data_IF_759997095588
#
_entry.id   IF_759997095588
#
_cell.length_a   1.000
_cell.length_b   1.000
_cell.length_c   1.000
_cell.angle_alpha   90.00
_cell.angle_beta   90.00
_cell.angle_gamma   90.00
#
_symmetry.space_group_name_H-M   'P 1'
#
loop_
_entity.id
_entity.type
_entity.pdbx_description
1 polymer ?
#
# COMPACT_ATOMS: atom_id res chain seq x y z
N UNK A 1 -8.59 34.41 2.58
CA UNK A 1 -9.82 34.21 1.66
C UNK A 1 -10.32 35.42 0.98
N UNK A 2 -10.29 35.58 -0.46
CA UNK A 2 -10.93 37.23 -0.65
C UNK A 2 -12.20 36.85 -0.83
N UNK A 3 -12.95 37.99 -0.95
CA UNK A 3 -14.57 38.29 -0.93
C UNK A 3 -15.25 37.23 -1.93
N UNK A 4 -14.93 37.29 -3.32
CA UNK A 4 -15.33 36.72 -4.03
C UNK A 4 -15.24 34.67 -3.94
N UNK A 5 -14.26 34.15 -3.17
CA UNK A 5 -14.37 33.09 -2.49
C UNK A 5 -15.28 32.70 -1.59
N UNK A 6 -15.74 33.88 -0.59
CA UNK A 6 -16.50 33.41 0.08
C UNK A 6 -18.27 33.44 0.13
N UNK A 7 -18.36 34.23 -0.92
CA UNK A 7 -19.74 34.13 -1.52
C UNK A 7 -20.00 32.64 -2.43
N UNK A 8 -18.96 32.14 -3.01
CA UNK A 8 -18.60 30.96 -3.64
C UNK A 8 -18.93 30.10 -2.20
N UNK A 9 -18.58 29.77 -1.21
CA UNK A 9 -18.89 29.13 -0.05
C UNK A 9 -19.96 29.20 0.44
N UNK A 10 -20.83 30.19 0.51
CA UNK A 10 -22.05 30.53 1.11
C UNK A 10 -22.80 29.97 0.03
N UNK A 11 -22.89 30.40 -0.97
CA UNK A 11 -23.79 29.85 -2.08
C UNK A 11 -23.82 27.80 -2.01
N UNK A 12 -23.22 26.95 -1.46
CA UNK A 12 -23.06 25.67 -1.04
C UNK A 12 -23.63 25.24 0.07
N UNK A 13 -23.94 25.87 0.78
CA UNK A 13 -24.61 25.90 1.90
C UNK A 13 -26.90 25.35 1.47
N UNK A 14 -26.62 26.59 0.15
CA UNK A 14 -27.82 25.96 -0.38
C UNK A 14 -27.73 24.88 -1.61
N UNK A 15 -28.09 23.50 -0.80
CA UNK A 15 -28.04 22.49 -1.68
C UNK A 15 -29.36 21.81 -2.53
N UNK A 16 -28.96 22.90 -3.55
CA UNK A 16 -30.29 22.24 -4.70
C UNK A 16 -29.60 21.39 -5.73
N UNK A 17 -30.72 20.58 -5.95
CA UNK A 17 -30.19 19.52 -7.11
C UNK A 17 -29.91 20.21 -8.34
N UNK A 18 -28.44 20.43 -8.41
CA UNK A 18 -28.06 20.68 -9.55
C UNK A 18 -27.58 20.27 -10.74
N UNK A 19 -28.11 19.63 -11.50
CA UNK A 19 -27.97 18.76 -13.01
C UNK A 19 -26.65 19.89 -14.11
N UNK A 20 -25.48 18.83 -14.13
CA UNK A 20 -24.76 19.51 -15.19
C UNK A 20 -24.87 19.26 -16.51
N UNK A 21 -25.73 20.62 -16.85
CA UNK A 21 -26.08 20.08 -18.54
C UNK A 21 -24.90 20.86 -19.62
N UNK A 22 -23.95 21.31 -18.99
CA UNK A 22 -22.71 22.14 -20.36
C UNK A 22 -21.46 22.68 -19.52
N UNK A 23 -20.64 23.18 -20.53
CA UNK A 23 -19.71 23.51 -20.03
C UNK A 23 -19.33 23.93 -19.03
N UNK A 24 -20.47 25.42 -19.15
CA UNK A 24 -20.49 26.29 -17.86
C UNK A 24 -20.56 25.83 -16.43
N UNK A 25 -21.79 25.13 -16.65
CA UNK A 25 -22.47 23.99 -14.98
C UNK A 25 -21.07 23.54 -14.61
N UNK A 26 -20.30 22.60 -15.79
CA UNK A 26 -19.09 22.22 -15.13
C UNK A 26 -17.90 22.89 -14.23
N UNK A 27 -17.65 24.61 -15.14
CA UNK A 27 -16.98 25.34 -14.93
C UNK A 27 -17.19 25.91 -13.66
N UNK A 28 -18.27 26.18 -13.06
CA UNK A 28 -19.26 26.50 -11.90
C UNK A 28 -18.61 25.70 -10.98
N UNK A 29 -18.72 24.27 -10.88
CA UNK A 29 -18.98 23.30 -9.88
C UNK A 29 -17.50 23.47 -9.32
N UNK A 30 -16.39 23.56 -10.85
CA UNK A 30 -14.87 23.48 -10.28
C UNK A 30 -14.32 24.43 -9.76
N UNK A 31 -15.02 25.70 -9.73
CA UNK A 31 -14.82 26.95 -8.80
C UNK A 31 -15.18 26.59 -7.38
N UNK A 32 -16.37 26.16 -6.93
CA UNK A 32 -16.88 25.64 -6.09
C UNK A 32 -15.87 24.60 -5.35
N UNK A 33 -15.50 23.71 -6.34
CA UNK A 33 -14.61 22.35 -5.12
C UNK A 33 -13.20 23.42 -5.06
N UNK A 34 -12.73 24.16 -5.78
CA UNK A 34 -11.78 25.24 -5.82
C UNK A 34 -11.81 26.06 -4.33
N UNK A 35 -13.06 26.49 -4.01
CA UNK A 35 -12.87 27.50 -3.01
C UNK A 35 -13.18 26.09 -1.79
N UNK A 36 -13.75 25.16 -1.66
CA UNK A 36 -13.68 24.07 -1.16
C UNK A 36 -12.19 23.69 -0.40
N UNK A 37 -11.32 23.22 -1.40
CA UNK A 37 -9.90 22.78 -1.22
C UNK A 37 -8.97 23.79 -0.44
N UNK A 38 -9.51 25.41 -1.13
CA UNK A 38 -8.74 26.16 -0.24
C UNK A 38 -9.10 25.74 1.19
N UNK A 39 -10.66 26.13 1.14
CA UNK A 39 -11.01 26.25 2.79
C UNK A 39 -10.08 25.03 3.73
N UNK A 40 -10.51 24.41 2.64
CA UNK A 40 -9.92 23.13 3.60
C UNK A 40 -7.97 22.85 4.31
N UNK A 41 -7.65 23.91 3.23
CA UNK A 41 -6.50 24.28 3.33
C UNK A 41 -5.90 25.24 4.41
N UNK A 42 -6.69 26.05 4.39
CA UNK A 42 -6.92 27.18 5.25
C UNK A 42 -7.36 26.61 7.16
N UNK A 43 -8.04 25.73 6.96
CA UNK A 43 -8.46 24.73 7.91
C UNK A 43 -7.83 24.27 8.81
N UNK A 44 -6.77 23.11 7.82
CA UNK A 44 -6.31 22.31 8.15
C UNK A 44 -4.64 23.18 8.07
N UNK A 45 -4.24 24.19 8.05
CA UNK A 45 -3.27 24.86 8.50
C UNK A 45 -3.04 25.61 10.50
N UNK A 46 -4.78 26.26 10.60
CA UNK A 46 -4.96 26.18 11.57
C UNK A 46 -4.55 25.45 12.50
N UNK A 47 -5.51 24.06 12.14
CA UNK A 47 -5.28 22.75 13.15
C UNK A 47 -3.85 22.64 13.20
N UNK A 48 -2.97 22.36 12.23
CA UNK A 48 -1.32 22.15 12.26
C UNK A 48 -1.13 22.69 13.39
N UNK A 49 -1.32 24.71 13.39
CA UNK A 49 -0.46 25.28 14.14
C UNK A 49 -1.42 25.13 15.86
N UNK A 50 -2.35 24.99 15.47
CA UNK A 50 -2.88 24.75 16.91
C UNK A 50 -1.97 23.26 17.61
N UNK A 51 -2.33 22.61 17.06
CA UNK A 51 -1.38 21.15 17.49
C UNK A 51 -0.24 21.24 17.73
N UNK A 52 0.83 22.27 17.47
CA UNK A 52 2.02 22.87 17.75
C UNK A 52 1.85 23.63 18.82
N UNK A 53 1.06 24.19 18.99
CA UNK A 53 0.78 25.64 20.28
C UNK A 53 0.57 23.86 21.48
N UNK A 54 -0.26 23.37 21.30
CA UNK A 54 -0.72 22.31 22.50
C UNK A 54 0.53 21.56 22.33
N UNK A 55 1.55 20.73 22.15
CA UNK A 55 2.80 20.23 21.94
C UNK A 55 3.74 20.71 22.95
N UNK A 56 3.89 22.14 22.22
CA UNK A 56 5.00 23.09 22.68
C UNK A 56 4.89 23.17 24.08
N UNK A 57 3.13 23.42 24.40
CA UNK A 57 2.75 23.93 25.73
C UNK A 57 2.67 22.77 26.81
N UNK A 58 2.31 21.91 26.33
CA UNK A 58 2.96 20.41 27.31
C UNK A 58 4.34 20.26 27.22
N UNK A 59 5.23 20.03 26.22
CA UNK A 59 6.44 20.02 26.42
C UNK A 59 7.14 21.08 27.76
N UNK A 60 6.76 22.47 28.05
CA UNK A 60 6.85 23.23 28.31
C UNK A 60 7.13 22.92 30.24
N UNK A 61 5.62 22.72 30.62
CA UNK A 61 5.02 22.21 31.42
C UNK A 61 6.27 21.04 32.10
N UNK A 62 6.67 20.06 31.29
CA UNK A 62 6.89 19.00 31.55
C UNK A 62 8.40 18.64 31.71
N UNK A 63 9.06 19.96 30.73
CA UNK A 63 10.24 20.26 30.77
C UNK A 63 11.47 20.85 32.39
N UNK A 64 10.43 20.88 33.51
CA UNK A 64 11.05 20.87 34.51
C UNK A 64 11.00 19.60 35.58
N UNK A 65 9.96 19.01 35.25
CA UNK A 65 10.25 17.89 35.70
C UNK A 65 10.99 16.90 34.83
N UNK A 66 11.21 16.86 33.74
CA UNK A 66 12.25 15.78 33.49
C UNK A 66 13.65 16.65 33.65
N UNK A 67 13.93 17.60 33.71
CA UNK A 67 15.00 17.96 34.12
C UNK A 67 15.34 17.84 35.75
N UNK A 68 14.26 17.64 36.27
CA UNK A 68 14.11 16.92 37.71
C UNK A 68 14.95 15.38 38.16
N UNK A 69 14.03 15.07 37.06
CA UNK A 69 14.36 13.22 36.71
C UNK A 69 16.06 13.17 36.61
N UNK A 70 16.59 13.87 35.35
CA UNK A 70 17.61 13.47 34.80
C UNK A 70 18.90 14.02 35.47
N UNK A 71 18.49 15.05 36.64
CA UNK A 71 19.35 15.53 37.83
C UNK A 71 19.87 14.39 38.64
N UNK A 72 18.30 13.78 39.47
CA UNK A 72 18.48 12.48 40.29
C UNK A 72 18.97 11.20 40.04
N UNK A 73 18.60 11.21 38.04
CA UNK A 73 19.49 10.03 37.63
C UNK A 73 20.79 10.14 37.51
N UNK A 74 21.27 11.40 37.28
CA UNK A 74 22.98 11.73 36.70
C UNK A 74 23.54 11.47 38.43
N UNK A 75 22.97 11.89 39.58
CA UNK A 75 23.33 11.24 41.13
C UNK A 75 23.53 9.93 41.57
N UNK A 76 22.40 9.40 41.27
CA UNK A 76 22.31 7.82 41.27
C UNK A 76 23.31 7.05 40.60
N UNK A 77 23.46 7.67 39.33
CA UNK A 77 24.40 7.33 38.40
C UNK A 77 26.35 7.46 38.48
N UNK A 78 26.28 8.65 38.83
CA UNK A 78 27.64 8.86 39.65
C UNK A 78 27.77 8.53 41.11
N UNK A 79 26.86 7.76 41.84
CA UNK A 79 27.04 7.66 43.31
C UNK A 79 27.13 6.05 43.25
N UNK A 80 26.68 4.95 41.59
CA UNK A 80 26.55 4.20 41.47
C UNK A 80 28.25 4.15 40.82
N UNK A 81 28.62 4.11 39.90
CA UNK A 81 29.92 4.14 39.61
C UNK A 81 31.10 4.28 40.38
N UNK A 82 30.86 4.90 41.65
CA UNK A 82 32.05 5.23 42.46
C UNK A 82 32.16 3.91 43.34
N UNK A 83 30.91 3.75 44.32
CA UNK A 83 30.83 2.21 44.52
C UNK A 83 30.70 1.03 43.39
N UNK A 84 30.73 0.93 42.47
CA UNK A 84 31.11 -0.17 41.38
C UNK A 84 32.89 0.01 41.63
N UNK A 85 33.66 0.89 41.44
CA UNK A 85 34.93 0.98 42.12
C UNK A 85 35.33 0.59 42.94
N UNK A 86 34.52 0.15 44.16
CA UNK A 86 35.23 -0.55 45.37
C UNK A 86 34.41 -2.14 45.25
N UNK A 87 33.51 -2.25 45.13
CA UNK A 87 32.39 -3.65 44.95
C UNK A 87 32.55 -3.58 43.51
N UNK A 88 32.91 -4.43 42.26
CA UNK A 88 32.43 -4.67 41.05
C UNK A 88 30.78 -5.65 40.88
N UNK A 89 30.38 -5.78 41.89
CA UNK A 89 29.44 -6.79 42.20
C UNK A 89 28.15 -5.39 42.75
N UNK A 90 28.61 -4.46 42.94
CA UNK A 90 27.76 -4.04 44.12
C UNK A 90 26.19 -3.35 42.99
N UNK A 91 25.00 -3.51 43.70
CA UNK A 91 23.50 -2.81 43.09
C UNK A 91 23.04 -2.09 44.40
N UNK A 92 22.32 -1.42 43.99
CA UNK A 92 21.43 -0.45 44.41
C UNK A 92 20.09 -1.29 44.52
N UNK A 93 19.23 -1.70 45.68
CA UNK A 93 18.11 -2.10 45.42
C UNK A 93 17.24 -1.30 47.10
N UNK A 94 16.22 -0.96 46.89
CA UNK A 94 15.49 -0.50 47.70
C UNK A 94 14.02 -0.56 46.86
N UNK A 95 12.93 -0.11 48.46
CA UNK A 95 11.10 -0.26 48.03
C UNK A 95 11.05 0.13 46.72
N UNK A 96 11.55 1.45 46.73
CA UNK A 96 11.61 2.48 45.71
C UNK A 96 12.14 2.59 44.26
N UNK A 97 12.75 1.48 43.98
CA UNK A 97 14.05 1.18 42.94
C UNK A 97 14.98 0.43 42.64
N UNK A 98 15.78 0.26 41.66
CA UNK A 98 16.70 -0.29 41.71
C UNK A 98 18.05 0.48 40.23
N UNK A 99 19.22 0.20 40.71
CA UNK A 99 20.37 0.48 40.32
C UNK A 99 21.26 -0.66 40.11
N UNK A 100 21.10 -0.55 38.59
CA UNK A 100 22.65 -1.88 38.08
C UNK A 100 22.74 -1.70 36.90
N UNK A 101 23.70 -2.27 36.43
CA UNK A 101 24.24 -2.14 35.17
C UNK A 101 24.28 -3.78 34.46
N UNK A 102 24.08 -3.52 33.22
CA UNK A 102 23.54 -5.12 32.28
C UNK A 102 25.07 -4.37 31.62
N UNK A 103 26.00 -5.42 30.80
CA UNK A 103 26.12 -5.81 29.50
C UNK A 103 25.39 -5.63 28.25
N UNK A 104 25.48 -4.55 27.31
CA UNK A 104 24.07 -4.39 26.52
C UNK A 104 24.81 -5.13 25.54
N UNK A 105 24.26 -6.23 24.93
CA UNK A 105 24.67 -6.64 23.09
C UNK A 105 25.31 -5.34 22.56
N UNK A 106 26.63 -6.17 21.85
CA UNK A 106 27.15 -5.13 20.48
C UNK A 106 26.10 -4.09 20.19
N UNK A 107 26.47 -3.38 19.56
CA UNK A 107 25.48 -2.85 18.55
C UNK A 107 25.73 -3.24 16.86
N UNK A 108 25.41 -3.97 16.04
CA UNK A 108 25.94 -4.47 14.74
C UNK A 108 25.32 -3.54 13.82
N UNK A 109 26.16 -2.62 13.24
CA UNK A 109 26.12 -1.44 12.11
C UNK A 109 26.55 -2.35 10.90
N UNK A 110 25.24 -3.00 10.13
CA UNK A 110 25.44 -3.15 8.76
C UNK A 110 25.72 -2.34 7.78
N UNK A 111 26.66 -2.28 6.42
CA UNK A 111 26.39 -1.82 4.93
C UNK A 111 25.62 -3.30 4.43
N UNK A 112 24.48 -3.26 4.36
CA UNK A 112 23.36 -4.32 3.44
C UNK A 112 24.39 -4.70 2.42
N UNK A 113 24.91 -3.61 1.51
CA UNK A 113 25.13 -3.90 0.08
C UNK A 113 26.65 -4.85 -0.31
N UNK A 114 27.81 -4.25 0.50
CA UNK A 114 28.99 -4.85 0.63
C UNK A 114 28.79 -6.31 1.16
N UNK A 115 28.01 -6.26 2.61
CA UNK A 115 27.69 -7.64 3.13
C UNK A 115 27.39 -8.64 2.16
N UNK A 116 26.38 -8.55 1.38
CA UNK A 116 25.45 -9.75 0.11
C UNK A 116 26.47 -9.86 -0.29
N UNK A 117 27.41 -8.64 -1.05
CA UNK A 117 27.91 -9.27 -2.21
C UNK A 117 28.75 -9.74 -1.46
N UNK A 118 30.08 -9.98 -0.10
CA UNK A 118 30.23 -10.51 0.33
C UNK A 118 30.41 -12.09 0.52
N UNK A 119 29.06 -12.36 1.23
CA UNK A 119 28.54 -13.26 1.24
C UNK A 119 27.77 -14.25 0.17
N UNK A 120 27.69 -13.25 -1.10
CA UNK A 120 27.57 -13.74 -2.50
C UNK A 120 28.95 -14.17 -2.90
N UNK A 121 30.01 -13.82 -2.70
CA UNK A 121 31.14 -14.32 -3.23
C UNK A 121 31.49 -15.05 -2.64
N UNK A 122 31.38 -15.46 -1.18
CA UNK A 122 31.99 -16.63 -0.60
C UNK A 122 30.75 -17.97 -0.54
N UNK A 123 29.46 -17.84 -1.62
CA UNK A 123 28.43 -18.50 -1.81
C UNK A 123 27.72 -19.06 -0.58
N UNK A 124 27.65 -18.26 0.40
CA UNK A 124 26.98 -18.26 1.70
C UNK A 124 25.60 -17.65 1.53
N UNK A 125 24.22 -18.52 1.39
CA UNK A 125 23.13 -18.13 0.96
C UNK A 125 22.32 -18.01 2.11
N UNK A 126 22.51 -18.71 3.24
CA UNK A 126 21.74 -19.06 4.70
C UNK A 126 21.51 -17.92 5.29
N UNK A 127 22.19 -16.96 4.81
CA UNK A 127 21.87 -15.38 5.51
C UNK A 127 21.02 -14.41 5.02
N UNK A 128 21.00 -14.91 3.55
CA UNK A 128 20.65 -13.96 2.43
C UNK A 128 18.79 -14.60 1.94
N UNK A 129 18.16 -13.30 2.50
CA UNK A 129 16.57 -13.72 2.28
C UNK A 129 16.35 -13.04 0.92
N UNK A 130 16.02 -14.26 0.23
CA UNK A 130 15.28 -13.53 -1.57
C UNK A 130 13.48 -13.81 -1.27
N UNK A 131 13.32 -12.71 -1.77
CA UNK A 131 11.89 -12.32 -1.29
C UNK A 131 11.17 -12.41 -3.17
N UNK A 132 10.33 -13.32 -3.47
CA UNK A 132 9.87 -13.34 -4.75
C UNK A 132 8.83 -12.88 -5.04
N UNK A 133 8.56 -11.60 -5.75
CA UNK A 133 7.45 -10.87 -6.05
C UNK A 133 6.96 -10.93 -7.33
N UNK A 134 5.65 -11.04 -7.92
CA UNK A 134 5.48 -10.96 -9.36
C UNK A 134 5.73 -9.76 -9.90
N UNK A 135 6.63 -10.01 -10.97
CA UNK A 135 6.93 -8.58 -12.30
C UNK A 135 5.35 -8.17 -12.48
N UNK A 136 4.08 -7.82 -11.72
CA UNK A 136 3.01 -7.15 -12.36
C UNK A 136 3.30 -6.56 -13.73
N UNK A 137 3.62 -5.94 -13.73
CA UNK A 137 3.79 -4.92 -15.04
C UNK A 137 4.66 -5.32 -16.38
N UNK A 138 5.64 -6.16 -16.52
CA UNK A 138 6.09 -7.07 -17.56
C UNK A 138 5.32 -7.71 -17.79
N UNK A 139 4.71 -8.46 -16.61
CA UNK A 139 3.74 -9.87 -17.26
C UNK A 139 2.57 -8.89 -17.66
N UNK A 140 2.05 -8.10 -17.23
CA UNK A 140 0.61 -7.83 -18.07
C UNK A 140 1.10 -7.37 -19.76
N UNK A 141 2.21 -6.94 -19.78
CA UNK A 141 2.76 -6.54 -21.61
C UNK A 141 2.98 -7.29 -22.02
N UNK A 142 3.02 -8.54 -21.97
CA UNK A 142 3.85 -9.73 -22.73
C UNK A 142 2.51 -11.08 -22.72
N UNK A 143 1.44 -10.77 -21.63
CA UNK A 143 0.55 -12.00 -21.33
C UNK A 143 -0.14 -11.28 -22.69
N UNK A 144 -1.34 -12.46 -23.22
CA UNK A 144 -2.80 -12.15 -24.08
C UNK A 144 -3.69 -12.79 -22.51
N UNK A 145 -4.95 -11.50 -22.74
CA UNK A 145 -5.80 -12.28 -22.49
C UNK A 145 -7.00 -12.82 -23.40
N UNK A 146 -7.43 -13.65 -23.14
CA UNK A 146 -8.37 -14.38 -24.16
C UNK A 146 -9.67 -15.10 -23.49
N UNK A 147 -10.56 -14.52 -23.73
CA UNK A 147 -12.07 -14.82 -23.76
C UNK A 147 -12.92 -16.17 -24.03
N UNK A 148 -13.60 -16.85 -23.38
CA UNK A 148 -14.40 -18.24 -24.29
C UNK A 148 -13.59 -19.25 -24.67
N UNK A 149 -11.81 -19.48 -24.33
CA UNK A 149 -11.42 -20.10 -24.89
C UNK A 149 -11.57 -21.75 -24.37
N UNK A 150 -11.18 -22.55 -25.58
CA UNK A 150 -11.24 -23.86 -25.20
C UNK A 150 -9.72 -24.82 -25.34
N UNK A 151 -9.61 -25.66 -24.39
CA UNK A 151 -8.51 -26.43 -24.16
C UNK A 151 -8.52 -28.21 -24.18
N UNK A 152 -7.63 -28.37 -25.42
CA UNK A 152 -7.90 -29.57 -25.46
C UNK A 152 -6.35 -30.37 -25.00
N UNK A 153 -5.99 -30.96 -24.22
CA UNK A 153 -4.88 -31.89 -23.83
C UNK A 153 -4.19 -30.68 -23.55
N UNK A 154 -4.21 -29.57 -22.62
CA UNK A 154 -3.21 -28.44 -22.60
C UNK A 154 -2.73 -28.12 -23.70
N UNK A 155 -3.49 -27.86 -24.34
CA UNK A 155 -2.98 -27.21 -25.86
C UNK A 155 -4.53 -26.10 -26.24
N UNK A 156 -4.47 -24.34 -27.22
CA UNK A 156 -5.47 -24.44 -27.12
C UNK A 156 -6.18 -24.52 -28.39
N UNK A 157 -7.22 -25.07 -28.29
CA UNK A 157 -7.85 -25.55 -29.73
C UNK A 157 -8.68 -24.53 -30.36
N UNK A 158 -8.54 -23.85 -31.35
CA UNK A 158 -8.64 -22.71 -32.32
C UNK A 158 -9.89 -23.25 -32.87
N UNK A 159 -10.41 -24.39 -33.14
CA UNK A 159 -11.11 -25.12 -34.14
C UNK A 159 -12.28 -25.61 -33.95
N UNK A 160 -12.58 -25.26 -32.13
CA UNK A 160 -13.61 -25.13 -31.22
C UNK A 160 -14.49 -23.65 -31.37
N UNK A 161 -15.44 -23.87 -31.77
CA UNK A 161 -16.50 -22.79 -31.74
C UNK A 161 -17.60 -23.40 -30.52
N UNK A 162 -18.08 -22.03 -29.74
CA UNK A 162 -19.47 -22.01 -29.31
C UNK A 162 -20.76 -21.40 -30.02
N UNK A 163 -21.92 -22.38 -29.62
CA UNK A 163 -23.15 -22.55 -30.34
C UNK A 163 -23.89 -22.17 -29.26
N UNK A 164 -24.17 -21.03 -28.54
CA UNK A 164 -25.60 -20.45 -27.66
C UNK A 164 -25.05 -20.10 -26.51
N UNK A 165 -26.06 -19.64 -25.94
CA UNK A 165 -25.92 -19.11 -24.53
C UNK A 165 -26.24 -19.56 -23.29
N UNK A 166 -26.05 -21.09 -23.34
CA UNK A 166 -25.98 -22.08 -22.10
C UNK A 166 -25.52 -23.68 -22.26
N UNK A 167 -26.23 -23.94 -23.28
CA UNK A 167 -26.29 -25.67 -23.04
C UNK A 167 -25.57 -26.61 -23.75
N UNK A 168 -24.01 -25.96 -23.74
CA UNK A 168 -22.75 -26.82 -23.81
C UNK A 168 -23.18 -27.58 -25.48
N UNK A 169 -23.33 -26.94 -26.46
CA UNK A 169 -23.57 -27.57 -27.91
C UNK A 169 -22.17 -27.19 -28.42
N UNK A 170 -21.16 -27.01 -28.68
CA UNK A 170 -19.73 -27.18 -29.60
C UNK A 170 -19.75 -27.23 -30.96
N UNK A 171 -19.13 -26.61 -31.97
CA UNK A 171 -18.89 -27.34 -33.43
C UNK A 171 -17.31 -27.06 -33.57
N UNK A 172 -16.85 -28.27 -33.95
CA UNK A 172 -15.80 -28.28 -34.43
C UNK A 172 -15.29 -28.02 -35.83
N UNK A 173 -14.70 -26.47 -36.15
CA UNK A 173 -14.74 -26.15 -37.68
C UNK A 173 -13.92 -26.86 -38.83
N UNK A 174 -13.26 -27.98 -38.36
CA UNK A 174 -12.39 -28.53 -39.16
C UNK A 174 -13.82 -29.64 -39.67
N UNK A 175 -14.79 -29.73 -39.21
CA UNK A 175 -15.16 -31.15 -40.25
C UNK A 175 -16.72 -30.61 -39.68
N UNK A 176 -17.23 -29.80 -39.17
CA UNK A 176 -18.79 -29.05 -39.19
C UNK A 176 -19.40 -29.96 -37.95
N UNK A 177 -18.67 -30.69 -37.11
CA UNK A 177 -19.05 -31.94 -36.31
C UNK A 177 -19.79 -31.29 -35.18
N UNK A 178 -21.05 -31.32 -34.64
CA UNK A 178 -21.60 -31.22 -32.92
C UNK A 178 -21.28 -32.44 -32.25
N UNK A 179 -20.38 -31.18 -31.13
CA UNK A 179 -19.59 -32.05 -29.67
C UNK A 179 -20.66 -31.99 -28.54
N UNK A 180 -21.64 -33.09 -28.70
CA UNK A 180 -21.79 -32.96 -27.19
C UNK A 180 -21.07 -32.73 -25.79
N UNK A 181 -21.02 -32.27 -25.02
CA UNK A 181 -20.06 -32.50 -24.20
C UNK A 181 -19.83 -33.93 -23.17
N UNK A 182 -20.72 -35.10 -23.14
CA UNK A 182 -20.30 -36.27 -22.58
C UNK A 182 -19.31 -37.05 -23.17
N UNK A 183 -18.97 -37.04 -24.14
CA UNK A 183 -18.43 -38.05 -25.08
C UNK A 183 -16.56 -37.56 -25.25
N UNK A 184 -15.81 -38.33 -23.91
CA UNK A 184 -14.22 -38.53 -24.15
C UNK A 184 -13.24 -37.72 -24.73
N UNK A 185 -13.26 -36.25 -25.28
CA UNK A 185 -11.99 -35.27 -25.31
C UNK A 185 -12.00 -34.72 -23.98
N UNK A 186 -11.22 -34.35 -23.13
CA UNK A 186 -10.63 -34.03 -22.18
C UNK A 186 -10.70 -32.35 -23.06
N UNK A 187 -11.45 -31.94 -23.47
CA UNK A 187 -12.14 -30.21 -23.52
C UNK A 187 -12.84 -29.67 -22.61
N UNK A 188 -11.63 -28.09 -21.70
CA UNK A 188 -12.15 -27.62 -20.73
C UNK A 188 -12.57 -26.57 -21.21
N UNK A 189 -13.33 -25.54 -20.69
CA UNK A 189 -14.19 -24.78 -21.05
C UNK A 189 -13.71 -23.27 -20.41
N UNK A 190 -12.60 -22.43 -20.75
CA UNK A 190 -12.43 -21.16 -19.61
C UNK A 190 -13.15 -19.83 -20.00
N UNK A 191 -13.66 -19.21 -19.57
CA UNK A 191 -14.45 -17.98 -19.96
C UNK A 191 -13.34 -16.89 -20.22
N UNK A 192 -12.11 -17.24 -19.20
CA UNK A 192 -11.13 -16.30 -19.50
C UNK A 192 -9.91 -16.92 -18.76
N UNK A 193 -8.80 -17.00 -19.60
CA UNK A 193 -7.37 -17.28 -20.18
C UNK A 193 -6.42 -16.10 -19.88
N UNK A 194 -5.55 -16.37 -19.26
CA UNK A 194 -3.83 -15.11 -19.35
C UNK A 194 -3.31 -16.32 -19.81
N UNK A 195 -2.67 -15.79 -21.40
CA UNK A 195 -1.27 -16.71 -21.90
C UNK A 195 -0.66 -16.12 -21.99
N UNK A 196 0.83 -16.37 -21.55
CA UNK A 196 2.21 -16.18 -22.41
C UNK A 196 3.04 -17.48 -23.07
N UNK A 197 3.58 -16.99 -23.80
CA UNK A 197 4.10 -18.50 -25.30
C UNK A 197 3.32 -19.07 -24.88
N UNK A 198 2.14 -19.09 -25.10
CA UNK A 198 1.21 -20.29 -25.36
C UNK A 198 0.97 -21.27 -24.08
N UNK A 199 1.58 -20.52 -23.01
CA UNK A 199 0.93 -21.62 -21.66
C UNK A 199 0.30 -20.73 -21.22
N UNK A 200 -0.84 -21.21 -20.24
CA UNK A 200 -1.74 -20.72 -19.57
C UNK A 200 -1.20 -20.39 -18.03
N UNK A 201 -1.42 -18.96 -17.24
CA UNK A 201 -1.30 -18.85 -16.42
C UNK A 201 -2.35 -18.99 -15.49
N UNK A 202 -2.50 -19.59 -14.55
CA UNK A 202 -3.08 -19.77 -13.03
C UNK A 202 -2.77 -18.39 -12.17
N UNK A 203 -3.74 -18.39 -11.57
CA UNK A 203 -4.21 -17.12 -10.49
C UNK A 203 -3.91 -16.23 -10.44
N UNK A 204 -4.84 -15.70 -11.88
CA UNK A 204 -5.02 -14.27 -12.04
C UNK A 204 -6.13 -14.13 -12.97
N UNK A 205 -6.79 -13.39 -12.41
CA UNK A 205 -8.53 -12.90 -12.92
C UNK A 205 -8.11 -11.15 -13.36
N UNK A 206 -8.71 -11.13 -14.70
CA UNK A 206 -8.89 -9.50 -15.48
C UNK A 206 -10.60 -9.12 -14.89
N UNK A 207 -10.53 -7.88 -14.61
CA UNK A 207 -12.15 -7.65 -14.50
C UNK A 207 -12.14 -6.37 -15.13
N UNK A 208 -12.80 -6.20 -15.96
CA UNK A 208 -13.29 -5.06 -16.49
C UNK A 208 -13.80 -3.88 -15.57
N UNK A 209 -13.27 -3.07 -15.50
CA UNK A 209 -13.45 -1.63 -14.77
C UNK A 209 -14.19 -0.82 -15.85
N UNK A 210 -15.02 0.35 -15.09
CA UNK A 210 -15.49 1.54 -15.96
C UNK A 210 -14.34 2.27 -16.53
N UNK A 211 -14.48 3.42 -16.98
CA UNK A 211 -13.25 4.30 -17.09
C UNK A 211 -13.41 5.23 -16.10
N UNK A 212 -12.30 4.79 -15.43
CA UNK A 212 -11.39 6.26 -14.71
C UNK A 212 -11.66 7.59 -14.87
N UNK A 213 -12.82 8.09 -14.10
CA UNK A 213 -13.05 9.80 -14.46
C UNK A 213 -12.28 10.30 -13.42
N UNK A 214 -11.21 11.26 -13.57
CA UNK A 214 -9.86 11.70 -13.30
C UNK A 214 -10.77 13.60 -12.67
N UNK A 215 -10.80 14.16 -11.85
CA UNK A 215 -11.18 15.46 -11.71
C UNK A 215 -9.97 16.18 -10.61
N UNK A 216 -9.45 16.77 -11.82
CA UNK A 216 -8.35 17.62 -11.36
C UNK A 216 -8.91 19.12 -10.86
N UNK A 217 -8.67 19.93 -10.16
CA UNK A 217 -8.92 21.59 -9.51
C UNK A 217 -8.01 21.97 -9.70
N UNK A 218 -7.98 22.97 -10.06
CA UNK A 218 -6.17 23.83 -9.94
C UNK A 218 -6.80 24.39 -8.44
N UNK A 219 -5.08 24.10 -7.94
CA UNK A 219 -4.69 24.77 -6.84
C UNK A 219 -4.67 26.32 -6.55
#
# INVERSE_FOLDING_TARGET
MNELRKIELEEIEQKEDFEMENINSANWALRKMQAIKIKEREVKALMNEEITRIKDWGNSELKSLEDSNNFFEGLLMKYYVEQKKIDPKFKISTPYGKVSSRKQQPKWIYNDEKAIESLKENNVKEFIRVKEELDKVNLKKEVQVLNNVFIENGEINENIDFLGDSTGIFIDKSNGLIIDTDIERKIEFYEEVILYKGKVIEGIKVEERPEKINIKVAE
#
